data_IF_766280649761
#
_entry.id   IF_766280649761
#
_cell.length_a   1.000
_cell.length_b   1.000
_cell.length_c   1.000
_cell.angle_alpha   90.00
_cell.angle_beta   90.00
_cell.angle_gamma   90.00
#
_symmetry.space_group_name_H-M   'P 1'
#
loop_
_entity.id
_entity.type
_entity.pdbx_description
1 polymer ?
#
# COMPACT_ATOMS: atom_id res chain seq x y z
N UNK A 1 10.30 26.28 25.32
CA UNK A 1 10.60 25.15 25.76
C UNK A 1 9.94 23.88 25.50
N UNK A 2 9.36 22.98 25.35
CA UNK A 2 10.24 22.88 23.78
C UNK A 2 9.05 22.35 22.43
N UNK A 3 9.29 22.68 21.81
CA UNK A 3 8.65 22.13 20.07
C UNK A 3 9.11 21.47 19.05
N UNK A 4 8.79 20.36 19.65
CA UNK A 4 9.83 18.81 18.99
C UNK A 4 10.17 17.84 19.97
N UNK A 5 8.50 17.14 20.57
CA UNK A 5 8.52 15.69 20.91
C UNK A 5 7.49 15.03 20.07
N UNK A 6 7.66 15.15 18.92
CA UNK A 6 8.32 13.53 17.95
C UNK A 6 6.99 12.50 17.67
N UNK A 7 6.53 12.57 16.80
CA UNK A 7 5.88 11.93 16.06
C UNK A 7 6.23 12.22 14.65
N UNK A 8 7.03 11.65 13.64
CA UNK A 8 7.64 12.01 13.06
C UNK A 8 6.87 12.40 11.33
N UNK A 9 5.72 12.15 11.73
CA UNK A 9 4.99 13.19 10.31
C UNK A 9 4.17 14.00 10.76
N UNK A 10 4.22 14.80 12.10
CA UNK A 10 3.18 15.97 11.77
C UNK A 10 2.67 16.93 10.67
N UNK A 11 1.74 16.23 10.05
CA UNK A 11 0.95 16.66 8.39
C UNK A 11 1.62 16.46 7.70
N UNK A 12 1.52 15.15 7.04
CA UNK A 12 1.31 15.36 5.55
C UNK A 12 1.05 16.63 4.71
N UNK A 13 1.05 17.51 4.08
CA UNK A 13 0.78 18.93 3.68
C UNK A 13 -0.04 18.28 2.59
N UNK A 14 -1.00 18.66 1.94
CA UNK A 14 -1.82 17.96 1.34
C UNK A 14 -0.95 17.79 -0.34
N UNK A 15 -0.25 18.73 -0.64
CA UNK A 15 0.54 18.04 -1.57
C UNK A 15 1.95 17.21 -1.53
N UNK A 16 2.15 17.04 -0.63
CA UNK A 16 2.66 15.59 -0.47
C UNK A 16 2.23 14.32 0.06
N UNK A 17 0.74 14.52 0.23
CA UNK A 17 -0.28 13.48 0.32
C UNK A 17 -0.28 12.96 -1.43
N UNK A 18 -0.64 13.90 -2.06
CA UNK A 18 -0.63 13.62 -3.43
C UNK A 18 0.18 13.29 -4.14
N UNK A 19 1.75 13.80 -4.15
CA UNK A 19 2.58 13.07 -4.85
C UNK A 19 3.20 11.63 -4.34
N UNK A 20 2.42 11.23 -2.82
CA UNK A 20 2.68 9.95 -2.79
C UNK A 20 2.10 8.63 -3.00
N UNK A 21 0.69 9.28 -3.40
CA UNK A 21 -0.28 8.01 -4.07
C UNK A 21 -0.49 8.93 -5.39
N UNK A 22 0.59 9.50 -6.05
CA UNK A 22 0.26 9.45 -7.76
C UNK A 22 1.42 8.28 -8.44
N UNK A 23 1.28 7.04 -8.26
CA UNK A 23 1.52 5.84 -7.89
C UNK A 23 3.09 5.76 -9.38
N UNK A 24 2.18 6.54 -10.83
CA UNK A 24 2.91 6.23 -11.89
C UNK A 24 3.36 7.96 -12.08
N UNK A 25 3.66 8.72 -11.17
CA UNK A 25 4.24 10.00 -11.26
C UNK A 25 3.90 10.93 -12.42
N UNK A 26 2.01 11.19 -12.83
CA UNK A 26 1.43 11.88 -13.93
C UNK A 26 1.40 12.87 -13.69
N UNK A 27 1.46 12.92 -12.44
CA UNK A 27 0.53 14.40 -12.12
C UNK A 27 -0.96 14.44 -11.55
N UNK A 28 -1.08 12.99 -11.72
CA UNK A 28 -3.02 13.10 -12.03
C UNK A 28 -3.27 11.97 -11.04
N UNK A 29 -4.02 11.52 -9.92
CA UNK A 29 -4.66 10.21 -9.34
C UNK A 29 -5.85 10.13 -10.78
N UNK A 30 -5.56 8.87 -11.53
CA UNK A 30 -6.06 8.24 -12.10
C UNK A 30 -7.37 7.26 -11.63
N UNK A 31 -8.51 6.42 -12.19
CA UNK A 31 -9.11 5.69 -11.60
C UNK A 31 -8.37 4.77 -10.86
N UNK A 32 -7.26 4.11 -11.27
CA UNK A 32 -6.42 3.02 -10.70
C UNK A 32 -5.57 3.53 -8.96
N UNK A 33 -5.22 4.78 -9.42
CA UNK A 33 -4.72 5.34 -8.19
C UNK A 33 -5.40 5.68 -7.36
N UNK A 34 -6.73 5.90 -7.06
CA UNK A 34 -7.64 5.60 -6.38
C UNK A 34 -8.07 4.62 -6.01
N UNK A 35 -7.90 3.89 -6.52
CA UNK A 35 -8.33 2.44 -6.15
C UNK A 35 -7.33 1.71 -5.49
N UNK A 36 -6.17 1.98 -5.37
CA UNK A 36 -4.83 1.92 -5.12
C UNK A 36 -4.34 2.46 -3.60
N UNK A 37 -4.90 3.60 -3.30
CA UNK A 37 -5.27 4.30 -2.39
C UNK A 37 -6.07 3.65 -0.98
N UNK A 38 -7.01 3.20 -1.62
CA UNK A 38 -8.26 2.58 -0.92
C UNK A 38 -8.26 1.34 -1.06
N UNK A 39 -7.17 0.75 -1.05
CA UNK A 39 -7.12 -0.73 -0.54
C UNK A 39 -7.80 -1.68 -1.41
N UNK A 40 -8.14 -0.93 -2.98
CA UNK A 40 -9.08 -1.70 -3.64
C UNK A 40 -8.56 -3.21 -4.60
N UNK A 41 -7.46 -2.72 -4.53
CA UNK A 41 -6.82 -4.26 -5.49
C UNK A 41 -6.02 -4.91 -4.47
N UNK A 42 -6.10 -5.03 -3.19
CA UNK A 42 -5.69 -5.76 -2.40
C UNK A 42 -6.35 -7.20 -2.25
N UNK A 43 -5.91 -8.41 -1.54
CA UNK A 43 -6.65 -9.28 -1.51
C UNK A 43 -7.60 -9.33 -0.21
N UNK A 44 -7.13 -8.37 0.70
CA UNK A 44 -7.82 -7.81 1.87
C UNK A 44 -9.90 -7.93 1.32
N UNK A 45 -9.90 -6.96 -0.28
CA UNK A 45 -10.99 -6.28 -0.56
C UNK A 45 -11.28 -7.10 -2.15
N UNK A 46 -10.76 -8.52 -1.59
CA UNK A 46 -11.80 -9.36 -3.19
C UNK A 46 -12.44 -9.62 -3.35
N UNK A 47 -13.30 -10.23 -2.04
CA UNK A 47 -14.65 -10.28 -1.81
C UNK A 47 -15.92 -8.78 -2.21
N UNK A 48 -15.01 -7.67 -2.06
CA UNK A 48 -15.75 -6.21 -2.18
C UNK A 48 -16.32 -6.32 -4.23
N UNK A 49 -17.36 -6.35 -4.17
CA UNK A 49 -18.19 -6.59 -5.69
C UNK A 49 -17.38 -5.41 -6.44
N UNK A 50 -17.32 -5.36 -7.71
CA UNK A 50 -16.51 -4.39 -8.21
C UNK A 50 -17.54 -3.26 -8.71
N UNK A 51 -18.63 -3.30 -8.43
CA UNK A 51 -19.83 -2.14 -8.25
C UNK A 51 -19.30 -0.91 -7.71
N UNK A 52 -19.11 -1.74 -6.20
CA UNK A 52 -18.71 -0.75 -5.26
C UNK A 52 -17.27 -0.07 -5.23
N UNK A 53 -16.10 -0.96 -5.93
CA UNK A 53 -15.06 -0.35 -5.76
C UNK A 53 -15.15 1.06 -7.01
N UNK A 54 -16.04 0.50 -7.58
CA UNK A 54 -16.34 1.62 -9.15
C UNK A 54 -17.02 3.01 -8.09
N UNK A 55 -18.22 2.37 -7.17
CA UNK A 55 -18.88 3.89 -6.41
C UNK A 55 -17.73 4.54 -5.41
N UNK A 56 -16.56 4.09 -5.08
CA UNK A 56 -15.39 4.92 -4.79
C UNK A 56 -14.95 5.81 -5.53
N UNK A 57 -14.32 5.27 -6.85
CA UNK A 57 -13.65 5.89 -8.21
C UNK A 57 -14.82 7.25 -8.16
N UNK A 58 -16.05 6.69 -8.25
CA UNK A 58 -16.82 7.93 -8.72
C UNK A 58 -17.12 9.14 -8.00
N UNK A 59 -17.26 8.54 -6.66
CA UNK A 59 -17.34 9.57 -5.45
C UNK A 59 -15.92 10.62 -5.09
N UNK A 60 -15.13 10.06 -5.37
CA UNK A 60 -13.66 11.10 -5.53
C UNK A 60 -13.47 11.81 -6.65
N UNK A 61 -14.18 11.01 -7.87
CA UNK A 61 -13.89 12.19 -9.27
C UNK A 61 -15.00 13.33 -8.97
N UNK A 62 -16.51 12.76 -8.59
CA UNK A 62 -17.32 13.91 -8.38
C UNK A 62 -16.82 14.99 -7.40
N UNK A 63 -15.89 14.73 -5.95
CA UNK A 63 -15.32 15.32 -5.40
C UNK A 63 -14.28 16.76 -5.72
N UNK A 64 -12.97 16.19 -6.62
CA UNK A 64 -12.58 16.55 -6.97
C UNK A 64 -12.10 17.34 -8.26
N UNK A 65 -12.39 16.00 -9.18
CA UNK A 65 -12.71 16.18 -11.15
C UNK A 65 -13.22 17.10 -11.33
N UNK A 66 -13.03 18.33 -11.47
CA UNK A 66 -13.80 19.63 -11.87
C UNK A 66 -14.05 20.38 -13.03
N UNK A 67 -13.21 19.22 -14.14
CA UNK A 67 -13.09 19.78 -15.90
C UNK A 67 -13.07 18.70 -16.43
N UNK A 68 -13.33 17.25 -15.69
CA UNK A 68 -13.96 16.50 -16.26
C UNK A 68 -13.05 15.71 -16.99
N UNK A 69 -12.43 15.48 -16.28
CA UNK A 69 -11.19 14.72 -17.23
C UNK A 69 -10.95 13.44 -17.27
N UNK A 70 -11.81 12.38 -15.75
CA UNK A 70 -11.47 11.60 -15.32
C UNK A 70 -10.33 11.07 -14.70
N UNK A 71 -10.24 12.34 -13.93
CA UNK A 71 -8.62 12.06 -13.08
C UNK A 71 -8.84 13.02 -12.20
N UNK A 72 -7.87 13.02 -11.32
CA UNK A 72 -7.36 14.29 -10.47
C UNK A 72 -6.51 14.89 -10.49
N UNK A 73 -5.78 15.98 -10.96
CA UNK A 73 -5.22 16.75 -11.04
C UNK A 73 -4.75 17.12 -9.62
N UNK A 74 -3.29 17.24 -9.38
CA UNK A 74 -2.37 18.03 -8.16
C UNK A 74 -3.36 19.51 -8.02
N UNK A 75 -3.82 20.17 -8.89
CA UNK A 75 -4.40 21.75 -8.53
C UNK A 75 -5.62 21.37 -8.03
N UNK A 76 -6.29 20.22 -8.39
CA UNK A 76 -7.89 19.94 -8.20
C UNK A 76 -8.12 19.42 -7.04
N UNK A 77 -6.98 18.69 -6.69
CA UNK A 77 -6.92 18.12 -5.23
C UNK A 77 -6.63 19.35 -4.03
N UNK A 78 -5.32 20.00 -4.08
CA UNK A 78 -5.38 21.09 -3.43
C UNK A 78 -6.33 22.22 -3.18
N UNK A 79 -6.88 22.81 -4.36
CA UNK A 79 -7.75 23.38 -3.90
C UNK A 79 -9.06 22.70 -3.42
N UNK A 80 -9.18 21.73 -3.48
CA UNK A 80 -10.65 20.84 -2.94
C UNK A 80 -10.15 20.60 -1.36
N UNK A 81 -8.89 20.57 -0.89
CA UNK A 81 -8.42 20.48 0.73
C UNK A 81 -8.72 21.68 1.34
N UNK A 82 -7.85 22.89 0.64
CA UNK A 82 -8.11 23.68 1.01
C UNK A 82 -9.28 24.92 1.10
N UNK A 83 -10.31 23.95 0.45
CA UNK A 83 -12.00 24.56 0.47
C UNK A 83 -12.16 23.64 1.86
N UNK A 84 -11.63 22.73 2.10
CA UNK A 84 -12.33 21.72 3.90
C UNK A 84 -12.90 20.47 3.06
N UNK A 85 -12.74 19.61 1.52
CA UNK A 85 -12.98 18.45 1.29
C UNK A 85 -12.14 17.80 2.08
N UNK A 86 -12.21 16.38 2.48
CA UNK A 86 -11.45 15.44 3.28
C UNK A 86 -12.31 13.98 2.45
N UNK A 87 -10.87 13.50 1.96
CA UNK A 87 -11.03 12.04 1.89
C UNK A 87 -12.15 11.21 2.27
N UNK A 88 -13.36 10.54 2.24
CA UNK A 88 -13.86 9.96 2.60
C UNK A 88 -13.71 8.88 2.82
N UNK A 89 -13.51 8.01 4.37
CA UNK A 89 -13.54 7.01 4.69
C UNK A 89 -14.80 5.59 4.38
N UNK A 90 -14.90 4.52 3.23
CA UNK A 90 -15.76 4.05 3.02
C UNK A 90 -16.22 2.66 4.22
N UNK A 91 -14.87 2.43 5.03
CA UNK A 91 -15.01 0.90 5.47
C UNK A 91 -15.00 -0.13 4.91
N UNK A 92 -14.17 -0.14 4.05
CA UNK A 92 -13.73 -1.44 3.05
C UNK A 92 -12.02 -2.38 3.16
N UNK A 93 -11.61 -1.35 4.28
CA UNK A 93 -10.25 -1.91 4.68
C UNK A 93 -9.54 -0.74 5.68
N UNK A 94 -8.71 -1.42 5.62
CA UNK A 94 -7.69 0.08 6.52
C UNK A 94 -7.11 1.24 5.45
N UNK A 95 -7.40 0.66 3.99
CA UNK A 95 -6.55 1.50 2.74
C UNK A 95 -5.49 1.44 3.09
N UNK A 96 -4.87 1.60 1.96
CA UNK A 96 -3.27 1.55 1.76
C UNK A 96 -2.63 2.86 1.57
N UNK A 97 -2.47 3.82 2.76
CA UNK A 97 -1.28 4.56 3.18
C UNK A 97 0.41 4.34 2.46
N UNK A 98 0.19 3.60 2.72
CA UNK A 98 1.56 2.69 2.06
C UNK A 98 2.03 0.95 1.62
N UNK A 99 3.10 0.98 1.44
CA UNK A 99 3.81 -0.89 2.04
C UNK A 99 2.67 -1.42 3.30
N UNK A 100 3.04 -2.66 3.21
CA UNK A 100 2.48 -3.87 4.25
C UNK A 100 3.14 -2.88 5.94
N UNK A 101 4.24 -2.55 5.64
CA UNK A 101 5.21 -2.35 6.41
C UNK A 101 4.84 -1.01 7.45
N UNK A 102 4.57 0.25 6.50
CA UNK A 102 4.22 1.34 6.76
C UNK A 102 2.87 1.10 7.67
N UNK A 103 1.87 0.22 6.93
CA UNK A 103 0.07 0.17 7.21
C UNK A 103 0.22 -0.35 8.74
N UNK A 104 1.03 -1.10 8.90
CA UNK A 104 1.20 -2.14 9.95
C UNK A 104 1.77 -0.75 11.45
N UNK A 105 3.26 -0.59 10.78
CA UNK A 105 3.16 1.11 12.06
C UNK A 105 2.58 1.75 12.40
N UNK A 106 2.15 2.69 11.39
CA UNK A 106 1.17 3.56 11.28
C UNK A 106 -0.39 3.38 11.97
N UNK A 107 -0.95 2.27 11.76
CA UNK A 107 -2.43 1.82 11.96
C UNK A 107 -2.90 1.14 13.03
N UNK A 108 -1.68 0.19 12.88
CA UNK A 108 -1.89 -0.88 13.91
C UNK A 108 -1.11 -0.77 15.29
N UNK A 109 0.55 -0.63 14.86
CA UNK A 109 1.46 -0.28 15.92
C UNK A 109 0.98 0.71 16.48
N UNK A 110 1.31 2.20 15.65
CA UNK A 110 1.03 3.46 17.04
C UNK A 110 -0.30 3.47 17.90
N UNK A 111 -1.55 2.51 17.15
CA UNK A 111 -2.79 2.67 17.46
C UNK A 111 -2.77 1.25 19.52
N UNK A 112 -2.36 0.39 19.00
CA UNK A 112 -1.70 -0.40 19.88
C UNK A 112 -1.20 -1.24 20.85
N UNK A 113 -0.31 -0.12 19.93
CA UNK A 113 1.46 -0.17 20.46
C UNK A 113 2.03 0.80 20.94
N UNK A 114 3.37 1.21 22.07
CA UNK A 114 3.76 2.09 22.17
C UNK A 114 5.20 2.00 22.66
N UNK A 115 6.09 3.19 22.89
CA UNK A 115 7.21 2.93 23.32
C UNK A 115 7.84 1.81 24.23
N UNK A 116 7.30 1.58 24.87
CA UNK A 116 7.48 0.63 26.38
C UNK A 116 6.70 -1.00 25.71
N UNK A 117 6.57 -0.79 24.38
CA UNK A 117 5.85 -2.75 23.92
C UNK A 117 6.86 -3.36 24.05
N UNK A 118 7.42 -4.67 24.84
CA UNK A 118 7.22 -5.75 24.12
C UNK A 118 6.95 -6.55 23.07
N UNK A 119 8.05 -7.13 22.91
CA UNK A 119 7.88 -9.04 22.00
C UNK A 119 6.66 -9.47 22.11
N UNK A 120 6.70 -9.78 23.36
CA UNK A 120 5.29 -10.60 24.05
C UNK A 120 3.80 -9.59 23.95
N UNK A 121 4.20 -8.68 23.88
CA UNK A 121 2.85 -8.05 24.02
C UNK A 121 2.55 -7.61 21.90
N UNK A 122 3.06 -8.03 21.20
CA UNK A 122 2.99 -8.40 19.86
C UNK A 122 1.74 -9.51 19.41
N UNK A 123 0.90 -9.40 19.97
CA UNK A 123 0.18 -10.84 20.02
C UNK A 123 -1.03 -10.54 19.18
N UNK A 124 -1.48 -9.71 18.52
CA UNK A 124 -2.73 -9.63 18.15
C UNK A 124 -2.84 -10.01 16.91
N UNK A 125 -3.91 -10.44 16.18
CA UNK A 125 -4.06 -11.29 15.29
C UNK A 125 -3.42 -10.88 14.01
N UNK A 126 -3.73 -8.99 13.84
CA UNK A 126 -2.90 -8.70 13.45
C UNK A 126 -1.29 -8.52 13.01
N UNK A 127 -0.80 -8.49 14.77
CA UNK A 127 1.14 -8.55 14.64
C UNK A 127 0.78 -9.82 14.05
N UNK A 128 0.99 -11.15 14.72
CA UNK A 128 0.33 -12.50 14.01
C UNK A 128 1.07 -12.51 12.57
N UNK A 129 0.10 -11.88 11.72
CA UNK A 129 -0.15 -12.06 10.22
C UNK A 129 0.47 -11.12 9.83
N UNK A 130 1.03 -10.09 10.07
CA UNK A 130 1.67 -8.88 10.10
C UNK A 130 3.68 -9.92 9.98
N UNK A 131 3.98 -10.41 10.70
CA UNK A 131 5.10 -10.94 11.07
C UNK A 131 5.26 -12.49 10.10
N UNK A 132 3.89 -13.42 10.32
CA UNK A 132 4.09 -14.37 9.15
C UNK A 132 4.03 -13.76 7.86
N UNK A 133 4.13 -12.99 7.38
CA UNK A 133 4.11 -12.48 6.26
C UNK A 133 5.89 -12.04 5.70
N UNK A 134 6.34 -11.25 6.80
CA UNK A 134 7.88 -10.87 6.98
C UNK A 134 8.36 -12.61 6.47
N UNK A 135 8.22 -13.48 7.84
CA UNK A 135 8.91 -15.12 7.83
C UNK A 135 8.88 -15.66 6.28
N UNK A 136 7.37 -15.70 5.41
CA UNK A 136 7.30 -15.75 4.10
C UNK A 136 8.03 -15.74 3.15
N UNK A 137 8.26 -13.44 3.66
CA UNK A 137 8.82 -13.12 2.16
C UNK A 137 10.56 -13.98 2.86
N UNK A 138 10.93 -13.80 3.72
CA UNK A 138 12.17 -14.52 4.18
C UNK A 138 12.81 -15.62 3.31
N UNK A 139 11.82 -16.34 3.90
CA UNK A 139 11.91 -17.54 3.62
C UNK A 139 11.89 -17.76 1.62
N UNK A 140 11.34 -17.10 0.85
CA UNK A 140 11.16 -16.72 -0.41
C UNK A 140 12.49 -16.44 -0.71
N UNK A 141 13.26 -15.31 0.05
CA UNK A 141 13.86 -14.83 -0.58
C UNK A 141 15.56 -15.47 -0.24
N UNK A 142 15.22 -16.48 0.52
CA UNK A 142 16.61 -17.22 0.47
C UNK A 142 16.69 -18.19 -0.63
N UNK A 143 15.92 -18.75 -0.25
CA UNK A 143 15.08 -19.77 -1.80
C UNK A 143 15.83 -19.37 -2.98
N UNK A 144 15.03 -18.31 -3.36
CA UNK A 144 16.09 -17.51 -4.62
C UNK A 144 17.15 -17.36 -4.49
N UNK A 145 17.88 -16.86 -3.18
CA UNK A 145 19.56 -16.60 -3.16
C UNK A 145 20.25 -17.79 -3.41
N UNK A 146 19.40 -19.19 -2.92
CA UNK A 146 19.81 -20.31 -2.85
C UNK A 146 20.12 -20.64 -4.70
N UNK A 147 18.91 -20.35 -5.66
CA UNK A 147 18.70 -21.04 -6.85
C UNK A 147 19.50 -19.65 -7.39
N UNK A 148 20.03 -18.56 -7.29
CA UNK A 148 20.96 -17.31 -7.57
C UNK A 148 22.15 -17.85 -7.52
N UNK A 149 22.49 -18.55 -6.63
CA UNK A 149 23.75 -18.81 -6.34
C UNK A 149 23.89 -20.49 -7.15
N UNK A 150 22.88 -20.66 -8.06
CA UNK A 150 23.38 -22.30 -8.63
C UNK A 150 23.75 -21.52 -10.14
N UNK A 151 25.14 -21.71 -10.61
CA UNK A 151 25.06 -21.33 -11.99
C UNK A 151 24.38 -21.86 -13.12
N UNK A 152 23.72 -22.69 -12.99
CA UNK A 152 23.19 -24.02 -14.20
C UNK A 152 21.54 -24.30 -13.23
N UNK A 153 20.54 -23.95 -13.00
CA UNK A 153 19.23 -24.62 -13.01
C UNK A 153 18.97 -25.82 -14.19
N UNK A 154 19.24 -27.18 -13.15
CA UNK A 154 18.79 -28.01 -14.44
C UNK A 154 17.74 -28.19 -14.68
N UNK A 155 16.87 -28.08 -13.49
CA UNK A 155 15.24 -27.88 -13.78
C UNK A 155 15.06 -26.81 -15.44
N UNK A 156 15.86 -26.03 -15.57
CA UNK A 156 15.32 -24.78 -16.66
C UNK A 156 15.92 -25.43 -17.74
N UNK A 157 17.32 -26.18 -17.84
CA UNK A 157 17.33 -26.97 -18.75
C UNK A 157 16.43 -27.14 -20.38
N UNK A 158 16.23 -26.70 -20.93
CA UNK A 158 15.29 -27.37 -22.48
C UNK A 158 15.60 -28.44 -22.99
N UNK A 159 14.67 -29.30 -22.95
CA UNK A 159 14.52 -30.73 -23.32
C UNK A 159 15.86 -31.51 -24.49
N UNK A 160 15.69 -30.67 -25.29
CA UNK A 160 16.62 -30.13 -26.28
C UNK A 160 18.91 -30.44 -26.01
N UNK A 161 18.50 -29.77 -24.78
CA UNK A 161 19.54 -29.81 -23.64
C UNK A 161 20.47 -30.58 -23.30
N UNK A 162 19.12 -31.24 -22.67
CA UNK A 162 19.24 -32.52 -21.49
C UNK A 162 20.30 -33.67 -22.16
N UNK A 163 21.34 -33.44 -21.86
CA UNK A 163 22.71 -34.82 -22.53
C UNK A 163 21.31 -36.10 -21.78
N UNK A 164 21.04 -37.30 -22.96
CA UNK A 164 20.80 -38.43 -22.83
C UNK A 164 21.95 -39.23 -22.55
N UNK A 165 21.75 -39.65 -21.25
CA UNK A 165 22.78 -40.01 -20.67
C UNK A 165 22.97 -41.85 -21.25
N UNK A 166 24.53 -41.59 -21.68
CA UNK A 166 24.78 -43.57 -22.16
C UNK A 166 24.67 -44.02 -21.15
#
# INVERSE_FOLDING_TARGET
>A
MNVAEEHHINSFDSGSFFNLHDYDSSGNWSPEDIRKTYGLLDESTKDVPESKKQEVVDSILNMFDKDRSGSVSYAEYLVGTAHGLVLPDFGLGPGHHGDDEYEYEIHHFEKYHGEDTTEEDLIHPEDIAHFKKHDQMDEAAERQEKLDRLQIVEANIPKKFRKAGR
#
